data_IF_783986722617
#
_entry.id   IF_783986722617
#
_cell.length_a   1.000
_cell.length_b   1.000
_cell.length_c   1.000
_cell.angle_alpha   90.00
_cell.angle_beta   90.00
_cell.angle_gamma   90.00
#
_symmetry.space_group_name_H-M   'P 1'
#
loop_
_entity.id
_entity.type
_entity.pdbx_description
1 polymer ?
#
# COMPACT_ATOMS: atom_id res chain seq x y z
N UNK A 1 7.76 -7.35 12.43
CA UNK A 1 8.12 -6.15 11.85
C UNK A 1 6.55 -5.42 11.81
N UNK A 2 5.98 -5.18 12.33
CA UNK A 2 4.30 -4.75 12.48
C UNK A 2 4.29 -3.09 12.08
N UNK A 3 5.66 -2.64 12.36
CA UNK A 3 6.06 -1.34 12.00
C UNK A 3 6.71 -0.63 10.63
N UNK A 4 7.07 -2.09 10.13
CA UNK A 4 7.44 -1.81 8.23
C UNK A 4 6.40 -2.47 7.34
N UNK A 5 5.03 -2.69 7.77
CA UNK A 5 4.55 -3.27 7.06
C UNK A 5 4.05 -2.39 5.62
N UNK A 6 3.70 -1.23 5.86
CA UNK A 6 3.40 -0.60 4.47
C UNK A 6 4.52 -0.64 3.92
N UNK A 7 5.74 -1.13 3.98
CA UNK A 7 6.95 -1.41 2.99
C UNK A 7 6.78 -2.66 2.57
N UNK A 8 6.28 -3.41 3.36
CA UNK A 8 5.86 -4.75 2.24
C UNK A 8 4.64 -4.79 1.33
N UNK A 9 3.37 -4.16 1.53
CA UNK A 9 2.60 -3.69 0.65
C UNK A 9 3.20 -2.47 -0.63
N UNK A 10 4.08 -1.98 -0.56
CA UNK A 10 4.71 -1.08 -1.50
C UNK A 10 5.42 -1.98 -2.22
N UNK A 11 6.52 -2.77 -2.03
CA UNK A 11 7.05 -3.81 -2.49
C UNK A 11 6.15 -4.71 -3.00
N UNK A 12 5.02 -5.16 -2.87
CA UNK A 12 4.06 -6.41 -3.14
C UNK A 12 3.63 -5.62 -5.09
N UNK A 13 3.38 -4.34 -4.52
CA UNK A 13 2.61 -3.49 -6.01
C UNK A 13 4.12 -3.09 -7.02
N UNK A 14 5.25 -2.92 -6.41
CA UNK A 14 6.35 -2.97 -7.25
C UNK A 14 6.66 -4.09 -7.62
N UNK A 15 6.03 -5.00 -7.64
CA UNK A 15 6.51 -6.48 -8.41
C UNK A 15 5.36 -6.78 -9.20
N UNK A 16 4.48 -5.94 -9.87
CA UNK A 16 3.93 -6.01 -10.70
C UNK A 16 4.10 -4.67 -11.69
N UNK A 17 4.94 -5.40 -12.58
CA UNK A 17 5.56 -4.29 -14.26
C UNK A 17 4.19 -3.30 -14.66
N UNK A 18 3.40 -4.28 -14.65
CA UNK A 18 2.28 -3.50 -15.92
C UNK A 18 1.36 -2.36 -15.11
N UNK A 19 1.50 -2.85 -13.30
CA UNK A 19 0.82 -1.46 -13.06
C UNK A 19 1.65 -0.72 -12.69
N UNK A 20 2.85 -0.22 -12.26
CA UNK A 20 4.25 0.58 -12.71
C UNK A 20 3.93 1.05 -14.02
N UNK A 21 3.73 0.40 -14.94
CA UNK A 21 3.62 1.37 -16.29
C UNK A 21 2.60 1.94 -16.36
N UNK A 22 1.05 1.50 -15.84
CA UNK A 22 0.24 2.22 -14.69
C UNK A 22 0.25 3.42 -14.54
N UNK A 23 1.22 3.77 -13.79
CA UNK A 23 1.65 4.54 -12.55
C UNK A 23 2.67 5.22 -13.66
N UNK A 24 2.73 5.27 -14.33
CA UNK A 24 3.78 6.13 -15.17
C UNK A 24 5.53 5.74 -15.40
N UNK A 25 5.36 4.59 -14.49
CA UNK A 25 7.43 4.17 -15.07
C UNK A 25 7.56 3.84 -15.80
N UNK A 26 8.21 4.77 -16.67
CA UNK A 26 9.56 4.29 -17.64
C UNK A 26 10.80 3.94 -17.51
N UNK A 27 11.38 3.06 -17.93
CA UNK A 27 12.60 2.59 -17.63
C UNK A 27 13.97 3.15 -18.11
N UNK A 28 15.11 3.05 -17.51
CA UNK A 28 16.12 4.50 -17.83
C UNK A 28 16.61 3.70 -18.95
N UNK A 29 17.15 4.59 -20.02
CA UNK A 29 17.57 4.06 -21.53
C UNK A 29 19.28 4.50 -20.97
N UNK A 30 20.09 4.18 -21.92
CA UNK A 30 21.22 5.31 -22.49
C UNK A 30 21.27 6.22 -22.43
N UNK A 31 20.56 6.84 -22.86
CA UNK A 31 20.40 8.31 -23.15
C UNK A 31 19.05 9.30 -22.31
N UNK A 32 18.09 8.43 -21.50
CA UNK A 32 17.04 9.08 -20.96
C UNK A 32 17.46 7.91 -19.58
N UNK A 33 16.88 9.19 -18.50
CA UNK A 33 16.40 8.88 -17.25
C UNK A 33 15.80 7.83 -16.78
N UNK A 34 14.40 7.54 -17.57
CA UNK A 34 13.36 7.37 -17.22
C UNK A 34 12.38 8.10 -16.10
N UNK A 35 11.80 7.45 -15.71
CA UNK A 35 10.57 8.25 -15.18
C UNK A 35 10.30 7.20 -13.56
N UNK A 36 10.00 7.02 -12.44
CA UNK A 36 9.55 6.65 -11.54
C UNK A 36 8.03 6.72 -11.67
N UNK A 37 7.43 5.37 -11.04
CA UNK A 37 6.34 5.16 -10.99
C UNK A 37 5.88 6.36 -10.08
N UNK A 38 4.24 6.56 -9.86
CA UNK A 38 3.75 7.57 -9.15
C UNK A 38 3.15 6.88 -8.44
N UNK A 39 3.98 5.99 -7.37
CA UNK A 39 3.79 4.95 -5.76
C UNK A 39 4.06 6.04 -5.13
N UNK A 40 3.72 6.22 -4.03
CA UNK A 40 4.29 6.79 -2.90
C UNK A 40 3.90 6.65 -1.48
N UNK A 41 4.13 6.43 -0.66
CA UNK A 41 4.42 5.97 0.66
C UNK A 41 4.32 7.75 1.26
N UNK A 42 3.21 7.12 2.48
CA UNK A 42 2.75 8.14 3.51
C UNK A 42 2.30 9.20 3.05
N UNK A 43 3.29 10.00 2.24
CA UNK A 43 2.28 10.96 1.54
C UNK A 43 3.31 11.14 -0.22
N UNK A 44 2.77 12.35 -0.77
CA UNK A 44 3.23 12.69 -1.92
C UNK A 44 4.32 13.54 -1.32
N UNK A 45 5.75 13.48 -1.90
CA UNK A 45 7.04 14.38 -1.36
C UNK A 45 7.33 15.03 -2.57
N UNK A 46 5.93 16.12 -2.55
CA UNK A 46 6.29 17.18 -3.54
C UNK A 46 6.06 18.25 -2.25
N UNK A 47 6.07 20.01 -2.47
CA UNK A 47 5.66 21.18 -1.78
C UNK A 47 3.76 21.06 -2.07
N UNK A 48 3.35 21.62 -0.83
CA UNK A 48 1.65 22.02 -1.21
C UNK A 48 1.40 22.46 -2.33
N UNK A 49 2.38 23.45 -3.01
CA UNK A 49 1.60 24.28 -4.06
C UNK A 49 1.87 23.15 -5.26
N UNK A 50 2.67 22.26 -5.24
CA UNK A 50 2.63 21.01 -6.16
C UNK A 50 1.65 20.36 -6.39
N UNK A 51 1.07 19.95 -5.21
CA UNK A 51 0.18 19.00 -4.91
C UNK A 51 -0.87 18.45 -6.31
N UNK A 52 -1.55 19.86 -6.06
CA UNK A 52 -2.55 19.78 -7.35
C UNK A 52 -2.17 19.27 -8.65
N UNK A 53 -1.01 19.54 -8.99
CA UNK A 53 -0.26 19.22 -10.35
C UNK A 53 0.13 17.37 -10.50
N UNK A 54 0.26 17.53 -9.56
CA UNK A 54 0.56 15.47 -9.63
C UNK A 54 -0.34 14.98 -10.81
N UNK A 55 0.37 14.61 -11.53
CA UNK A 55 -0.36 13.37 -13.03
C UNK A 55 -1.15 12.45 -12.30
N UNK A 56 -2.68 12.20 -12.77
CA UNK A 56 -2.92 11.07 -12.48
C UNK A 56 -3.10 10.01 -13.51
N UNK A 57 -3.03 8.56 -13.03
CA UNK A 57 -3.26 8.00 -11.95
C UNK A 57 -2.05 8.08 -10.94
N UNK A 58 -2.57 7.63 -9.41
CA UNK A 58 -1.30 7.53 -8.80
C UNK A 58 -1.52 6.75 -7.45
N UNK A 59 -0.85 6.19 -7.12
CA UNK A 59 -1.29 5.61 -5.43
C UNK A 59 -0.56 5.91 -4.56
N UNK A 60 -1.18 5.67 -3.28
CA UNK A 60 -0.35 6.17 -1.97
C UNK A 60 -0.27 4.72 -1.04
N UNK A 61 0.50 4.41 -0.50
CA UNK A 61 0.35 3.53 0.62
C UNK A 61 0.77 4.00 2.02
N UNK A 62 -0.19 3.88 3.10
CA UNK A 62 -0.12 4.62 4.25
C UNK A 62 0.04 3.45 5.82
N UNK A 63 0.65 3.96 6.20
CA UNK A 63 0.57 3.25 7.72
C UNK A 63 -0.44 4.10 8.42
N UNK A 64 -1.70 3.14 8.58
CA UNK A 64 -2.75 4.10 9.29
C UNK A 64 -2.75 3.58 10.68
N UNK A 65 -1.60 2.85 11.34
CA UNK A 65 -1.88 2.41 12.75
C UNK A 65 -1.43 0.67 12.98
N UNK A 66 -1.08 1.01 14.21
CA UNK A 66 -0.66 -0.91 14.80
C UNK A 66 -1.65 -1.01 16.30
N UNK A 67 -1.65 -2.24 16.37
CA UNK A 67 -2.84 -2.26 17.91
C UNK A 67 -2.25 -3.72 18.01
N UNK A 68 -1.67 -3.71 19.34
CA UNK A 68 -1.00 -4.79 19.96
C UNK A 68 -1.41 -5.30 21.20
N UNK A 69 -2.95 -6.25 21.36
CA UNK A 69 -3.72 -6.20 22.27
C UNK A 69 -3.48 -7.62 22.91
N UNK A 70 -2.63 -7.16 24.39
CA UNK A 70 -2.38 -8.19 25.33
C UNK A 70 -2.87 -9.04 25.99
N UNK A 71 -4.54 -9.55 25.44
CA UNK A 71 -5.41 -9.87 25.86
C UNK A 71 -6.07 -11.53 25.96
N UNK A 72 -4.53 -12.45 25.50
CA UNK A 72 -4.90 -13.59 25.74
C UNK A 72 -4.00 -13.84 26.93
N UNK A 73 -4.57 -15.08 27.36
CA UNK A 73 -4.04 -15.46 28.70
C UNK A 73 -2.33 -15.73 28.47
N UNK A 74 -2.03 -16.22 28.08
CA UNK A 74 -0.37 -16.58 27.93
C UNK A 74 0.59 -14.81 27.72
N UNK A 75 0.02 -14.20 27.19
CA UNK A 75 0.24 -13.05 26.94
C UNK A 75 0.37 -11.78 28.56
N UNK A 76 1.04 -11.29 28.73
CA UNK A 76 1.66 -10.28 30.31
C UNK A 76 1.28 -8.55 29.53
N UNK A 77 2.15 -8.99 28.40
CA UNK A 77 1.99 -7.40 28.28
C UNK A 77 2.37 -7.17 26.40
N UNK A 78 2.44 -7.94 25.82
CA UNK A 78 1.99 -8.00 24.09
C UNK A 78 1.80 -8.94 23.43
N UNK A 79 1.04 -8.99 22.62
CA UNK A 79 0.47 -10.16 21.72
C UNK A 79 1.68 -10.23 20.49
N UNK A 80 1.90 -12.26 20.60
CA UNK A 80 2.50 -12.80 19.60
C UNK A 80 2.22 -11.80 18.25
N UNK A 81 1.40 -11.19 17.99
CA UNK A 81 1.14 -10.60 16.34
C UNK A 81 0.22 -8.92 16.66
N UNK A 82 0.82 -8.49 16.00
CA UNK A 82 0.75 -7.14 15.98
C UNK A 82 -0.77 -6.87 14.69
N UNK A 83 -1.58 -5.97 15.04
CA UNK A 83 -3.01 -5.75 14.15
C UNK A 83 -2.42 -4.51 13.34
N UNK A 84 -2.14 -4.41 11.96
CA UNK A 84 -1.68 -3.50 11.49
C UNK A 84 -2.82 -3.14 10.71
N UNK A 85 -2.80 -1.77 10.38
CA UNK A 85 -3.76 -1.36 9.83
C UNK A 85 -2.87 -0.16 8.41
N UNK A 86 -3.47 -0.90 7.13
CA UNK A 86 -2.25 0.21 5.60
C UNK A 86 -3.76 0.03 5.13
N UNK A 87 -3.73 1.63 4.75
CA UNK A 87 -4.39 2.02 3.25
C UNK A 87 -3.69 2.36 2.30
N UNK A 88 -4.48 1.98 0.93
CA UNK A 88 -4.16 1.90 -0.37
C UNK A 88 -5.15 3.32 -1.18
N UNK A 89 -4.69 4.40 -1.41
CA UNK A 89 -5.21 5.67 -1.91
C UNK A 89 -5.18 5.44 -3.59
N UNK A 90 -6.21 4.96 -3.90
CA UNK A 90 -6.02 5.24 -5.37
C UNK A 90 -6.39 6.20 -6.10
N UNK A 91 -5.78 6.77 -7.01
CA UNK A 91 -6.62 7.80 -7.60
C UNK A 91 -6.75 7.72 -9.44
N UNK A 92 -7.41 7.67 -10.02
CA UNK A 92 -7.95 7.79 -11.20
C UNK A 92 -8.25 8.84 -11.78
N UNK A 93 -8.03 9.05 -13.18
CA UNK A 93 -9.04 10.24 -13.93
C UNK A 93 -10.21 9.75 -14.08
N UNK A 94 -10.27 8.82 -14.38
CA UNK A 94 -12.30 8.55 -15.04
C UNK A 94 -12.31 7.27 -14.07
N UNK A 95 -13.78 7.07 -13.66
CA UNK A 95 -14.35 5.77 -12.74
C UNK A 95 -14.04 4.74 -13.32
N UNK A 96 -14.20 4.38 -14.55
CA UNK A 96 -13.69 3.59 -15.25
C UNK A 96 -11.92 3.20 -15.13
N UNK A 97 -11.29 3.82 -15.27
CA UNK A 97 -10.01 3.62 -15.17
C UNK A 97 -9.56 3.37 -13.30
N UNK A 98 -10.08 3.82 -12.40
CA UNK A 98 -10.42 3.97 -11.20
C UNK A 98 -10.33 2.09 -10.51
N UNK A 99 -11.40 1.63 -11.37
CA UNK A 99 -12.40 0.24 -11.16
C UNK A 99 -11.14 -0.43 -11.47
N UNK A 100 -10.65 -0.09 -12.63
CA UNK A 100 -9.27 -0.73 -13.20
C UNK A 100 -8.45 -1.13 -12.36
N UNK A 101 -7.60 0.46 -12.01
CA UNK A 101 -6.65 0.53 -11.55
C UNK A 101 -6.94 -0.18 -9.56
N UNK A 102 -7.63 -0.05 -8.82
CA UNK A 102 -8.22 -0.59 -7.88
C UNK A 102 -8.38 -2.54 -7.53
N UNK A 103 -8.71 -2.79 -8.69
CA UNK A 103 -9.11 -4.13 -9.04
C UNK A 103 -7.38 -4.72 -9.47
N UNK A 104 -6.34 -3.90 -10.14
CA UNK A 104 -5.08 -4.52 -10.68
C UNK A 104 -4.49 -4.44 -8.91
N UNK A 105 -4.72 -3.15 -8.23
CA UNK A 105 -3.71 -3.38 -6.49
C UNK A 105 -4.23 -4.40 -6.13
N UNK A 106 -5.77 -4.50 -5.65
CA UNK A 106 -5.73 -5.58 -5.18
C UNK A 106 -5.55 -7.11 -5.45
N UNK A 107 -5.70 -7.03 -6.86
CA UNK A 107 -4.77 -8.76 -6.97
C UNK A 107 -3.44 -8.56 -7.47
N UNK A 108 -2.73 -7.42 -7.31
CA UNK A 108 -1.22 -7.59 -7.34
C UNK A 108 -1.26 -8.06 -5.66
N UNK A 109 -1.57 -7.40 -4.87
CA UNK A 109 -1.46 -7.55 -3.22
C UNK A 109 -1.58 -9.25 -3.27
N UNK A 110 -2.92 -9.38 -3.46
CA UNK A 110 -3.17 -11.13 -2.91
C UNK A 110 -1.78 -11.74 -3.71
N UNK A 111 -1.90 -11.59 -5.25
CA UNK A 111 -0.57 -12.64 -5.97
C UNK A 111 0.23 -12.93 -5.30
N UNK A 112 1.14 -11.45 -4.36
CA UNK A 112 2.49 -11.34 -3.59
C UNK A 112 2.23 -12.02 -2.76
N UNK A 113 1.24 -11.89 -2.17
CA UNK A 113 1.09 -12.84 -0.75
C UNK A 113 1.05 -14.08 -0.86
N UNK A 114 0.13 -14.87 -1.63
CA UNK A 114 0.27 -15.70 -1.86
C UNK A 114 1.66 -16.68 -2.87
N UNK A 115 2.42 -15.53 -3.04
CA UNK A 115 4.10 -16.12 -3.92
C UNK A 115 5.06 -16.32 -2.65
N UNK A 116 4.69 -15.13 -1.68
CA UNK A 116 5.67 -14.81 -0.89
C UNK A 116 5.70 -15.12 0.43
N UNK A 117 7.01 -15.23 1.35
CA UNK A 117 6.66 -15.80 2.69
C UNK A 117 7.18 -14.09 3.31
N UNK A 118 5.76 -13.96 4.07
CA UNK A 118 6.04 -12.18 4.81
C UNK A 118 5.42 -12.53 6.27
N UNK A 119 5.85 -11.87 6.80
CA UNK A 119 5.80 -11.61 8.56
C UNK A 119 3.90 -11.74 8.33
N UNK A 120 2.96 -11.02 7.49
CA UNK A 120 1.83 -10.90 7.50
C UNK A 120 0.66 -12.50 7.36
N UNK A 121 0.57 -13.01 8.48
CA UNK A 121 -0.12 -13.98 8.09
C UNK A 121 -1.65 -14.22 7.77
N UNK A 122 -2.50 -13.08 7.60
CA UNK A 122 -3.21 -13.14 7.46
C UNK A 122 -3.80 -11.13 7.24
N UNK A 123 -5.03 -11.26 6.70
CA UNK A 123 -4.89 -9.46 6.33
C UNK A 123 -6.86 -10.16 5.76
N UNK A 124 -7.66 -8.88 5.91
CA UNK A 124 -8.90 -8.28 5.91
C UNK A 124 -9.04 -7.18 4.96
N UNK A 125 -9.91 -7.21 3.87
CA UNK A 125 -9.82 -6.40 2.78
C UNK A 125 -11.15 -5.46 3.27
N UNK A 126 -11.12 -3.98 2.82
CA UNK A 126 -12.26 -3.40 2.48
C UNK A 126 -12.07 -2.41 1.85
N UNK A 127 -13.07 -1.86 1.05
CA UNK A 127 -13.20 -0.52 0.18
C UNK A 127 -13.70 0.29 0.71
N UNK A 128 -13.70 1.81 1.30
CA UNK A 128 -14.34 2.66 1.33
C UNK A 128 -14.94 3.07 -0.30
N UNK A 129 -15.86 4.27 -0.17
CA UNK A 129 -16.92 4.52 -1.10
C UNK A 129 -15.78 5.11 -2.03
N UNK A 130 -16.00 5.31 -3.42
CA UNK A 130 -15.56 6.07 -4.26
C UNK A 130 -15.82 7.91 -3.82
N UNK A 131 -14.81 8.41 -3.79
CA UNK A 131 -14.62 9.77 -4.08
C UNK A 131 -14.71 10.42 -5.02
N UNK A 132 -15.08 11.87 -5.58
CA UNK A 132 -14.77 12.74 -6.88
C UNK A 132 -14.28 14.18 -6.42
N UNK A 133 -13.49 14.16 -6.86
CA UNK A 133 -13.13 15.54 -6.33
C UNK A 133 -13.23 16.94 -7.69
N UNK A 134 -13.92 17.71 -7.52
CA UNK A 134 -14.41 18.95 -8.83
C UNK A 134 -13.53 19.66 -8.79
N UNK A 135 -12.42 20.11 -8.02
CA UNK A 135 -11.49 20.95 -8.09
C UNK A 135 -10.80 20.62 -8.71
N UNK A 136 -9.93 19.07 -8.95
CA UNK A 136 -9.11 18.89 -9.91
C UNK A 136 -9.88 17.32 -10.30
N UNK A 137 -10.52 17.45 -11.67
CA UNK A 137 -11.31 16.23 -12.18
C UNK A 137 -10.74 15.06 -11.85
N UNK A 138 -11.02 14.45 -10.83
CA UNK A 138 -10.39 12.89 -10.33
C UNK A 138 -11.34 11.82 -9.77
N UNK A 139 -11.33 10.89 -9.59
CA UNK A 139 -12.09 10.21 -8.41
C UNK A 139 -10.95 9.40 -7.74
N UNK A 140 -11.05 9.27 -6.48
CA UNK A 140 -10.49 8.54 -5.54
C UNK A 140 -10.77 7.57 -4.68
N UNK A 141 -10.13 6.35 -3.88
CA UNK A 141 -10.94 5.04 -2.97
C UNK A 141 -9.61 4.86 -2.23
N UNK A 142 -10.03 4.31 -0.70
CA UNK A 142 -9.17 4.03 -0.46
C UNK A 142 -9.80 2.72 -0.23
N UNK A 143 -8.54 2.10 -0.30
CA UNK A 143 -8.57 0.16 0.27
C UNK A 143 -7.78 0.31 1.27
N UNK A 144 -8.55 -0.28 2.46
CA UNK A 144 -8.28 -0.83 3.44
C UNK A 144 -7.68 -2.46 3.77
N UNK A 145 -6.75 -2.49 4.32
CA UNK A 145 -6.13 -3.86 4.65
C UNK A 145 -5.76 -4.02 6.09
N UNK A 146 -6.13 -5.00 7.30
CA UNK A 146 -6.43 -5.39 8.60
C UNK A 146 -5.40 -6.37 8.49
N UNK A 147 -4.21 -6.19 8.82
CA UNK A 147 -3.14 -7.55 8.75
C UNK A 147 -2.96 -7.88 10.30
N UNK A 148 -2.81 -9.14 10.12
CA UNK A 148 -2.35 -9.54 11.61
C UNK A 148 -0.58 -10.08 11.19
N UNK A 149 0.17 -9.08 11.90
CA UNK A 149 1.61 -9.40 11.59
C UNK A 149 2.08 -9.74 12.66
N UNK A 150 3.10 -11.83 12.31
CA UNK A 150 3.62 -11.61 13.55
C UNK A 150 4.81 -11.19 13.69
N UNK A 151 4.81 -10.70 15.35
CA UNK A 151 5.92 -10.20 15.74
C UNK A 151 7.13 -10.78 16.18
N UNK A 152 8.66 -10.69 15.58
CA UNK A 152 9.84 -10.92 15.28
C UNK A 152 10.67 -10.77 16.55
N UNK A 153 10.10 -10.64 17.60
CA UNK A 153 11.15 -10.46 19.28
C UNK A 153 11.57 -11.48 19.19
N UNK A 154 10.98 -12.58 19.65
CA UNK A 154 11.16 -14.10 19.80
C UNK A 154 12.21 -14.76 18.56
N UNK A 155 11.99 -14.58 17.12
CA UNK A 155 12.56 -15.15 16.41
C UNK A 155 13.72 -13.96 16.75
N UNK A 156 14.51 -12.74 16.52
CA UNK A 156 15.74 -11.72 16.84
C UNK A 156 16.56 -12.66 18.21
N UNK A 157 15.53 -12.93 18.73
CA UNK A 157 16.20 -13.25 20.29
C UNK A 157 16.58 -15.25 20.20
N UNK A 158 16.06 -15.72 18.94
CA UNK A 158 16.63 -17.18 18.81
C UNK A 158 17.54 -16.94 17.72
N UNK A 159 17.87 -16.27 16.84
CA UNK A 159 18.99 -15.76 16.14
C UNK A 159 20.20 -15.14 17.05
#
# INVERSE_FOLDING_TARGET
MGLATDSIFTTALQSNSDLMATLGYVAPTLTDKGKPARLYGTAIPLPDEDLDNVPVPYVIVTFDGLNNDAGTKDDRYESEYDRVNIGIEVVGKTLEDLHGLTQMVRDTVLAYFRSNHTNVEDYTFSADAIQYDSLKPCYWQTLRYQCDVRNDLNDEQEG
#
